data_IF_080462440347
#
_entry.id   IF_080462440347
#
_cell.length_a   1.000
_cell.length_b   1.000
_cell.length_c   1.000
_cell.angle_alpha   90.00
_cell.angle_beta   90.00
_cell.angle_gamma   90.00
#
_symmetry.space_group_name_H-M   'P 1'
#
loop_
_entity.id
_entity.type
_entity.pdbx_description
1 polymer ?
#
# COMPACT_ATOMS: atom_id res chain seq x y z
N UNK A 1 -11.87 -7.42 3.34
CA UNK A 1 -10.39 -7.47 3.26
C UNK A 1 -9.97 -9.14 2.69
N UNK A 2 -9.59 -9.16 1.35
CA UNK A 2 -9.21 -10.95 1.31
C UNK A 2 -7.55 -11.24 1.30
N UNK A 3 -7.39 -12.14 0.86
CA UNK A 3 -5.66 -12.50 0.96
C UNK A 3 -4.97 -11.66 -0.41
N UNK A 4 -5.28 -11.36 -1.21
CA UNK A 4 -4.71 -10.60 -2.21
C UNK A 4 -4.53 -9.36 -1.68
N UNK A 5 -5.52 -8.67 -0.96
CA UNK A 5 -5.10 -7.07 -0.21
C UNK A 5 -4.32 -7.59 0.66
N UNK A 6 -3.61 -8.30 1.43
CA UNK A 6 -2.43 -8.08 2.49
C UNK A 6 -1.20 -8.53 1.20
N UNK A 7 -1.56 -9.58 0.62
CA UNK A 7 -0.19 -9.50 -0.21
C UNK A 7 -0.16 -8.17 -0.64
N UNK A 8 -0.89 -7.81 -1.23
CA UNK A 8 -0.78 -6.07 -2.20
C UNK A 8 -0.30 -5.05 -0.89
N UNK A 9 -0.54 -5.26 0.09
CA UNK A 9 -0.19 -4.30 1.52
C UNK A 9 1.16 -4.33 1.11
N UNK A 10 1.59 -6.20 1.94
CA UNK A 10 3.02 -6.86 1.71
C UNK A 10 3.88 -5.86 0.72
N UNK A 11 3.25 -5.72 -0.67
CA UNK A 11 3.82 -5.64 -2.05
C UNK A 11 3.79 -4.21 -1.88
N UNK A 12 3.43 -3.51 -1.19
CA UNK A 12 3.58 -1.75 -1.15
C UNK A 12 4.91 -1.99 -0.23
N UNK A 13 4.62 -2.05 1.03
CA UNK A 13 5.53 -2.11 2.68
C UNK A 13 6.85 -2.58 1.43
N UNK A 14 7.19 -3.61 0.76
CA UNK A 14 8.83 -3.70 0.29
C UNK A 14 9.23 -3.20 -0.55
N UNK A 15 7.75 -3.01 -1.95
CA UNK A 15 8.62 -2.06 -3.09
C UNK A 15 8.63 -0.92 -3.34
N UNK A 16 7.89 -0.56 -2.19
CA UNK A 16 7.63 1.10 -2.51
C UNK A 16 6.35 1.24 -3.27
N UNK A 17 6.50 2.50 -3.71
CA UNK A 17 5.65 3.63 -4.47
C UNK A 17 5.85 3.61 -5.80
N UNK A 18 7.07 3.14 -6.43
CA UNK A 18 8.36 3.10 -6.99
C UNK A 18 7.40 3.03 -9.07
N UNK A 19 7.12 2.01 -8.20
CA UNK A 19 6.28 1.05 -9.42
C UNK A 19 4.88 1.98 -9.96
N UNK A 20 4.76 3.04 -9.34
CA UNK A 20 3.29 3.76 -9.50
C UNK A 20 4.05 5.08 -9.88
N UNK A 21 5.66 5.35 -9.99
CA UNK A 21 5.91 6.49 -10.40
C UNK A 21 6.82 6.29 -12.07
N UNK A 22 6.78 5.25 -12.39
CA UNK A 22 7.14 5.02 -13.92
C UNK A 22 6.92 5.95 -14.90
N UNK A 23 5.64 7.14 -14.84
CA UNK A 23 5.31 8.02 -15.48
C UNK A 23 4.66 9.28 -14.68
N UNK A 24 5.67 9.94 -14.17
CA UNK A 24 5.76 11.26 -13.44
C UNK A 24 4.17 11.77 -13.17
N UNK A 25 4.39 12.38 -14.66
CA UNK A 25 3.21 13.42 -15.10
C UNK A 25 1.82 12.85 -15.20
N UNK A 26 1.45 11.77 -15.47
CA UNK A 26 0.95 11.00 -15.53
C UNK A 26 -0.32 10.48 -14.09
N UNK A 27 0.70 9.84 -13.23
CA UNK A 27 0.56 9.59 -11.88
C UNK A 27 0.48 10.94 -11.00
N UNK A 28 0.56 12.04 -11.01
CA UNK A 28 0.68 13.51 -11.01
C UNK A 28 -0.74 14.20 -11.30
N UNK A 29 -1.37 13.73 -12.14
CA UNK A 29 -2.75 14.22 -12.61
C UNK A 29 -3.71 13.64 -12.17
N UNK A 30 -3.52 11.90 -12.12
CA UNK A 30 -4.62 11.04 -11.31
C UNK A 30 -4.38 11.92 -10.32
N UNK A 31 -3.29 11.79 -9.62
CA UNK A 31 -3.45 12.51 -7.90
C UNK A 31 -4.36 13.38 -7.65
N UNK A 32 -3.90 14.61 -8.58
CA UNK A 32 -4.73 16.23 -8.53
C UNK A 32 -6.44 15.69 -8.99
N UNK A 33 -6.52 14.63 -9.53
CA UNK A 33 -8.18 14.40 -10.26
C UNK A 33 -8.66 13.85 -8.08
N UNK A 34 -7.97 12.87 -7.51
CA UNK A 34 -7.84 12.21 -6.27
C UNK A 34 -8.43 13.04 -5.71
N UNK A 35 -7.37 13.96 -5.64
CA UNK A 35 -7.34 15.47 -4.12
C UNK A 35 -8.33 16.47 -4.50
N UNK A 36 -9.39 16.31 -5.61
CA UNK A 36 -10.20 17.40 -5.82
C UNK A 36 -11.47 16.31 -5.39
N UNK A 37 -11.34 15.28 -5.24
CA UNK A 37 -13.05 14.51 -4.72
C UNK A 37 -12.73 13.89 -4.01
N UNK A 38 -12.14 14.11 -2.98
CA UNK A 38 -11.96 12.93 -1.78
C UNK A 38 -13.44 12.19 -1.38
N UNK A 39 -13.68 11.13 -1.60
CA UNK A 39 -15.17 10.41 -0.88
C UNK A 39 -14.84 10.91 0.65
N UNK A 40 -16.10 11.46 0.70
CA UNK A 40 -15.90 12.50 2.60
C UNK A 40 -16.36 11.34 3.51
N UNK A 41 -16.63 10.06 2.82
CA UNK A 41 -16.68 8.97 4.34
C UNK A 41 -15.88 8.29 4.54
N UNK A 42 -15.04 8.02 5.96
CA UNK A 42 -15.02 7.14 7.06
C UNK A 42 -13.94 6.78 7.67
N UNK A 43 -12.98 7.80 7.53
CA UNK A 43 -11.56 7.85 8.33
C UNK A 43 -10.94 9.26 8.50
N UNK A 44 -11.03 9.35 10.26
CA UNK A 44 -10.33 10.37 10.57
C UNK A 44 -8.90 10.47 10.99
N UNK A 45 -8.20 9.40 11.18
CA UNK A 45 -6.31 9.46 11.15
C UNK A 45 -5.83 10.10 10.13
N UNK A 46 -5.11 10.85 9.95
CA UNK A 46 -4.38 11.17 8.87
C UNK A 46 -3.41 10.09 8.52
N UNK A 47 -2.93 8.88 9.18
CA UNK A 47 -2.25 8.20 8.97
C UNK A 47 -2.53 6.49 9.25
N UNK A 48 -1.87 6.03 8.92
CA UNK A 48 -1.93 4.44 9.02
C UNK A 48 -0.65 3.44 9.09
N UNK A 49 -0.37 3.37 10.17
CA UNK A 49 1.04 2.71 10.05
C UNK A 49 0.93 1.37 9.67
N UNK A 50 1.92 1.21 8.66
CA UNK A 50 2.40 -0.39 7.60
C UNK A 50 3.66 -0.54 7.82
N UNK A 51 4.22 -0.16 8.50
CA UNK A 51 5.68 -0.14 8.55
C UNK A 51 6.06 -1.59 9.32
N UNK A 52 7.26 -2.64 8.01
CA UNK A 52 7.44 -3.53 8.81
C UNK A 52 9.03 -3.66 9.37
N UNK A 53 9.31 -2.37 8.85
CA UNK A 53 10.96 -2.05 9.17
C UNK A 53 10.81 -0.14 8.85
N UNK A 54 10.78 -0.18 7.44
CA UNK A 54 10.70 1.34 7.33
C UNK A 54 9.72 2.41 8.05
N UNK A 55 9.35 3.42 8.13
CA UNK A 55 8.58 4.22 8.97
C UNK A 55 7.66 4.55 7.81
N UNK A 56 6.85 3.83 7.18
CA UNK A 56 5.86 3.67 6.01
C UNK A 56 4.63 3.70 6.60
N UNK A 57 3.88 4.87 6.17
CA UNK A 57 2.76 4.71 6.38
C UNK A 57 1.67 5.21 5.25
N UNK A 58 0.44 5.34 5.48
CA UNK A 58 -0.85 5.08 4.37
C UNK A 58 -1.27 6.11 4.46
N UNK A 59 -0.85 7.45 4.09
CA UNK A 59 -1.80 8.87 4.44
C UNK A 59 -2.80 9.00 3.93
N UNK A 60 -3.73 9.16 4.85
CA UNK A 60 -5.31 9.54 3.87
C UNK A 60 -4.93 11.10 3.18
N UNK A 61 -5.92 10.74 1.91
CA UNK A 61 -6.01 12.14 1.24
C UNK A 61 -6.90 13.38 1.73
N UNK A 62 -8.15 12.77 1.64
CA UNK A 62 -9.45 13.70 2.38
C UNK A 62 -8.56 14.11 3.66
N UNK A 63 -7.98 13.23 4.65
CA UNK A 63 -7.62 14.04 5.77
C UNK A 63 -6.54 15.45 5.52
N UNK A 64 -5.37 14.71 4.94
CA UNK A 64 -4.55 16.00 4.22
C UNK A 64 -4.53 16.95 3.70
N UNK A 65 -6.00 16.54 3.05
CA UNK A 65 -6.01 18.19 2.22
C UNK A 65 -6.44 19.56 3.11
N UNK A 66 -7.27 18.83 4.62
CA UNK A 66 -6.83 20.21 5.05
C UNK A 66 -5.54 20.83 6.27
N UNK A 67 -4.76 19.86 5.82
CA UNK A 67 -2.73 19.85 5.79
C UNK A 67 -1.99 20.42 4.98
N UNK A 68 -2.24 19.90 3.42
CA UNK A 68 -1.27 20.55 2.50
C UNK A 68 -1.60 20.35 0.98
N UNK A 69 -1.03 19.65 0.27
CA UNK A 69 -1.36 20.58 -1.02
C UNK A 69 -1.51 19.12 -2.24
N UNK A 70 -1.82 18.91 -3.12
CA UNK A 70 -1.65 17.92 -3.69
C UNK A 70 0.07 17.70 -4.37
N UNK A 71 0.52 19.08 -4.85
CA UNK A 71 1.93 19.10 -4.78
C UNK A 71 2.87 18.62 -3.51
N UNK A 72 2.70 18.92 -2.72
CA UNK A 72 3.86 18.61 -1.29
C UNK A 72 3.23 16.73 -1.56
N UNK A 73 1.79 16.32 -1.39
CA UNK A 73 2.00 15.05 -1.15
C UNK A 73 2.56 14.41 -2.45
N UNK A 74 2.64 14.58 -3.83
CA UNK A 74 3.47 14.25 -4.91
C UNK A 74 4.70 14.37 -4.62
N UNK A 75 5.42 14.90 -3.99
CA UNK A 75 7.07 15.14 -3.19
C UNK A 75 7.55 14.82 -2.12
N UNK A 76 6.26 14.16 -1.38
CA UNK A 76 6.62 13.19 -0.40
C UNK A 76 6.67 11.72 -0.94
N UNK A 77 5.87 11.55 -1.97
CA UNK A 77 5.47 10.42 -2.93
C UNK A 77 6.89 9.75 -3.75
N UNK A 78 7.66 10.87 -4.32
CA UNK A 78 9.03 10.77 -5.24
C UNK A 78 9.81 10.61 -4.30
N UNK A 79 9.94 11.76 -2.92
CA UNK A 79 10.93 10.91 -1.95
C UNK A 79 11.06 9.74 -1.44
N UNK A 80 9.84 9.52 -1.10
CA UNK A 80 9.66 7.87 -0.74
C UNK A 80 9.86 6.99 -1.68
N UNK A 81 9.77 7.43 -2.72
CA UNK A 81 10.10 6.48 -3.56
C UNK A 81 11.88 6.24 -4.05
N UNK A 82 12.27 6.96 -3.95
CA UNK A 82 13.80 7.43 -4.25
C UNK A 82 14.26 6.77 -2.73
N UNK A 83 14.17 6.75 -1.96
CA UNK A 83 14.34 5.86 -0.44
C UNK A 83 14.50 4.68 -0.53
N UNK A 84 13.32 4.28 -0.68
CA UNK A 84 12.95 2.68 -0.84
C UNK A 84 13.54 2.17 -1.56
N UNK A 85 14.70 0.87 -1.35
CA UNK A 85 14.41 0.23 -2.29
C UNK A 85 14.11 -0.91 -2.80
N UNK A 86 13.38 -1.02 -3.70
CA UNK A 86 12.67 -2.69 -4.02
C UNK A 86 13.47 -4.01 -3.45
N UNK A 87 12.82 -4.63 -2.91
CA UNK A 87 13.29 -6.35 -2.20
C UNK A 87 12.43 -6.90 -2.41
N UNK A 88 12.64 -7.94 -3.82
CA UNK A 88 11.73 -9.08 -4.18
C UNK A 88 11.98 -9.70 -2.89
N UNK A 89 13.48 -10.51 -2.59
CA UNK A 89 13.99 -11.56 -1.72
C UNK A 89 13.29 -11.45 -0.06
N UNK A 90 12.98 -10.13 0.26
CA UNK A 90 12.14 -9.59 1.32
C UNK A 90 10.91 -9.69 1.32
N UNK A 91 10.09 -9.59 0.18
CA UNK A 91 8.76 -9.98 -0.27
C UNK A 91 8.31 -11.38 -0.35
N UNK A 92 9.45 -12.24 -0.94
CA UNK A 92 8.65 -13.74 -0.73
C UNK A 92 9.53 -14.21 0.84
N UNK A 93 9.86 -13.26 1.40
CA UNK A 93 10.34 -14.05 2.78
C UNK A 93 8.94 -13.62 3.90
N UNK A 94 8.78 -12.37 3.73
CA UNK A 94 7.58 -12.12 4.65
C UNK A 94 6.04 -12.71 4.27
N UNK A 95 6.31 -12.93 2.95
CA UNK A 95 4.94 -13.75 1.99
C UNK A 95 4.68 -15.58 2.37
N UNK A 96 6.29 -15.81 2.49
CA UNK A 96 6.25 -16.89 3.89
C UNK A 96 6.08 -17.24 5.01
N UNK A 97 6.28 -16.29 5.76
CA UNK A 97 6.34 -15.90 7.16
C UNK A 97 4.42 -15.73 6.77
N UNK A 98 4.02 -15.01 6.65
CA UNK A 98 2.54 -14.76 6.23
C UNK A 98 1.78 -16.31 5.99
N UNK A 99 2.53 -16.89 5.31
CA UNK A 99 2.02 -18.69 5.24
C UNK A 99 2.53 -19.16 6.05
N UNK A 100 3.18 -19.57 7.26
CA UNK A 100 3.38 -19.88 8.48
C UNK A 100 2.55 -19.42 9.75
N UNK A 101 1.82 -18.22 9.61
CA UNK A 101 1.29 -18.14 10.45
C UNK A 101 0.06 -18.04 10.51
N UNK A 102 -0.28 -18.36 9.42
CA UNK A 102 -1.52 -18.59 8.71
C UNK A 102 -1.86 -20.98 8.69
N UNK A 103 -0.76 -21.26 8.42
CA UNK A 103 -0.73 -22.70 8.69
C UNK A 103 -0.77 -23.29 9.54
N UNK A 104 -0.10 -22.66 11.00
CA UNK A 104 -0.31 -22.56 12.09
C UNK A 104 -1.85 -21.74 13.00
N UNK A 105 -2.75 -21.08 12.51
CA UNK A 105 -3.66 -20.81 13.53
C UNK A 105 -3.73 -19.70 13.50
N UNK A 106 -2.35 -19.04 13.72
CA UNK A 106 -2.30 -17.91 14.36
C UNK A 106 -3.14 -16.42 13.40
N UNK A 107 -3.95 -16.98 12.25
CA UNK A 107 -4.56 -15.71 11.42
C UNK A 107 -5.70 -16.29 11.35
N UNK A 108 -6.83 -15.56 11.93
CA UNK A 108 -8.38 -16.49 12.18
C UNK A 108 -9.02 -15.86 10.44
N UNK A 109 -8.40 -15.27 9.84
CA UNK A 109 -9.11 -14.45 8.45
C UNK A 109 -9.09 -15.23 7.01
N UNK A 110 -7.93 -16.13 7.05
CA UNK A 110 -7.45 -16.50 6.01
C UNK A 110 -7.06 -18.30 6.57
N UNK A 111 -7.36 -19.28 4.94
CA UNK A 111 -7.20 -20.68 5.46
C UNK A 111 -6.02 -21.11 4.98
N UNK A 112 -4.92 -21.78 5.60
CA UNK A 112 -3.92 -22.75 4.68
C UNK A 112 -4.07 -22.87 3.54
N UNK A 113 -5.26 -23.38 2.72
CA UNK A 113 -5.82 -23.97 1.09
C UNK A 113 -5.87 -22.07 0.25
N UNK A 114 -6.09 -21.70 0.46
CA UNK A 114 -6.10 -19.99 0.20
C UNK A 114 -5.05 -19.27 0.01
N UNK A 115 -4.07 -19.73 1.30
CA UNK A 115 -2.86 -19.43 0.70
C UNK A 115 -1.92 -19.79 0.05
N UNK A 116 -2.35 -21.23 -0.22
CA UNK A 116 -1.67 -22.03 -1.30
C UNK A 116 -2.15 -22.05 -2.17
N UNK A 117 -3.34 -22.01 -3.04
CA UNK A 117 -3.49 -20.85 -4.28
C UNK A 117 -3.13 -20.16 -4.76
N UNK A 118 -2.97 -19.13 -3.65
CA UNK A 118 -2.27 -17.77 -4.30
C UNK A 118 -1.03 -17.97 -4.50
N UNK A 119 -0.18 -18.25 -3.47
CA UNK A 119 0.98 -18.29 -3.50
C UNK A 119 1.33 -19.33 -5.05
N UNK A 120 0.81 -20.55 -5.05
CA UNK A 120 1.34 -21.08 -6.70
C UNK A 120 1.08 -19.87 -7.86
N UNK A 121 -0.01 -19.08 -7.86
CA UNK A 121 -0.72 -18.27 -9.40
C UNK A 121 1.11 -17.29 -8.90
N UNK A 122 1.00 -16.62 -7.99
CA UNK A 122 2.13 -15.81 -7.20
C UNK A 122 3.76 -15.93 -7.94
N UNK A 123 4.15 -17.19 -7.30
CA UNK A 123 5.39 -18.09 -7.68
C UNK A 123 5.62 -18.17 -9.05
N UNK A 124 4.56 -18.69 -10.07
CA UNK A 124 4.27 -18.81 -11.52
C UNK A 124 4.72 -17.74 -12.29
N UNK A 125 4.24 -16.76 -11.77
CA UNK A 125 4.20 -15.57 -12.58
C UNK A 125 5.32 -13.85 -11.68
N UNK A 126 6.13 -15.25 -11.26
CA UNK A 126 7.47 -14.24 -10.67
C UNK A 126 7.01 -13.03 -9.71
N UNK A 127 6.10 -13.44 -8.73
CA UNK A 127 5.18 -11.96 -7.60
C UNK A 127 5.46 -11.22 -8.11
N UNK A 128 4.24 -11.06 -8.55
CA UNK A 128 4.05 -9.57 -9.68
C UNK A 128 2.54 -8.75 -8.61
N UNK A 129 2.74 -7.87 -9.01
CA UNK A 129 1.68 -6.64 -8.20
C UNK A 129 0.83 -7.00 -8.40
N UNK A 130 -0.27 -6.76 -7.78
CA UNK A 130 -2.16 -7.36 -7.83
C UNK A 130 -3.05 -5.92 -7.47
N UNK A 131 -4.14 -5.94 -7.84
CA UNK A 131 -4.60 -5.20 -7.74
C UNK A 131 -5.70 -5.59 -6.47
N UNK A 132 -5.98 -4.73 -5.46
CA UNK A 132 -6.93 -4.62 -4.26
C UNK A 132 -8.52 -4.97 -5.04
N UNK A 133 -9.06 -6.09 -4.27
CA UNK A 133 -10.45 -6.68 -4.31
C UNK A 133 -11.38 -5.98 -4.60
N UNK A 134 -12.44 -5.91 -5.09
CA UNK A 134 -13.53 -4.61 -5.20
C UNK A 134 -13.82 -4.59 -3.86
N UNK A 135 -14.50 -5.89 -2.77
CA UNK A 135 -14.58 -5.05 -1.81
C UNK A 135 -13.79 -4.54 -0.46
N UNK A 136 -12.26 -4.38 -0.98
CA UNK A 136 -10.91 -3.71 -0.64
C UNK A 136 -11.58 -2.31 -1.10
N UNK A 137 -11.50 -1.92 -2.61
CA UNK A 137 -11.81 -0.38 -2.96
C UNK A 137 -12.91 -0.14 -2.66
N UNK A 138 -13.83 -0.73 -2.55
CA UNK A 138 -15.21 -0.39 -1.81
C UNK A 138 -15.49 0.66 -0.49
N UNK A 139 -14.78 -0.59 0.59
CA UNK A 139 -14.78 0.00 1.90
C UNK A 139 -13.35 0.79 2.24
N UNK A 140 -12.27 0.72 1.87
CA UNK A 140 -11.01 1.26 1.56
C UNK A 140 -10.87 2.68 0.56
N UNK A 141 -11.88 3.36 -0.55
CA UNK A 141 -11.92 4.03 -1.29
C UNK A 141 -10.61 4.69 -1.69
N UNK A 142 -10.07 4.35 -2.68
CA UNK A 142 -8.32 4.35 -2.68
C UNK A 142 -8.45 6.16 -2.18
N UNK A 143 -8.11 6.15 -1.17
CA UNK A 143 -7.19 7.82 -0.79
C UNK A 143 -6.35 7.82 0.25
N UNK A 144 -5.54 6.37 0.30
CA UNK A 144 -4.18 6.59 0.63
C UNK A 144 -3.33 6.16 -0.27
N UNK A 145 -1.96 7.08 0.36
CA UNK A 145 -0.58 7.22 -0.01
C UNK A 145 0.61 6.29 0.56
N UNK A 146 1.25 5.99 0.04
CA UNK A 146 2.64 5.01 0.74
C UNK A 146 3.20 6.33 0.72
N UNK A 147 4.11 6.59 2.24
CA UNK A 147 5.01 8.27 2.63
C UNK A 147 5.51 7.45 3.19
N UNK A 148 6.73 7.72 3.72
CA UNK A 148 7.63 7.59 4.62
C UNK A 148 7.11 8.93 5.63
N UNK A 149 6.87 8.23 7.15
CA UNK A 149 6.01 8.95 8.08
C UNK A 149 7.01 10.28 8.73
N UNK A 150 8.21 10.24 8.17
CA UNK A 150 9.15 11.54 8.73
C UNK A 150 9.26 12.92 7.44
N UNK A 151 8.57 12.41 6.70
CA UNK A 151 8.40 13.31 5.72
C UNK A 151 7.08 13.62 5.63
N UNK A 152 6.14 13.70 6.61
CA UNK A 152 4.98 13.92 6.85
C UNK A 152 4.81 15.27 7.65
N UNK A 153 5.21 16.44 7.30
CA UNK A 153 5.07 17.89 7.91
C UNK A 153 4.20 18.37 7.76
N UNK A 154 3.33 18.44 9.00
CA UNK A 154 2.50 19.27 9.17
C UNK A 154 2.17 20.58 9.90
N UNK A 155 1.57 21.81 9.34
CA UNK A 155 1.61 23.02 10.04
C UNK A 155 0.47 23.52 11.02
#
# INVERSE_FOLDING_TARGET
>A
MELPDVYKLLYQSVMGPAHILHNKELAYSYLKKEFKSPDENYETELYVDVSLEHEIVRLNIPVYQNHGTAETLFEMLHETAKQITPDKKKLIYYWAELGLLIENKNFENFTPNEWKKLNKTLSENDFPPLSHSDTYKELYKPSYRIVLKGLINIT
#
